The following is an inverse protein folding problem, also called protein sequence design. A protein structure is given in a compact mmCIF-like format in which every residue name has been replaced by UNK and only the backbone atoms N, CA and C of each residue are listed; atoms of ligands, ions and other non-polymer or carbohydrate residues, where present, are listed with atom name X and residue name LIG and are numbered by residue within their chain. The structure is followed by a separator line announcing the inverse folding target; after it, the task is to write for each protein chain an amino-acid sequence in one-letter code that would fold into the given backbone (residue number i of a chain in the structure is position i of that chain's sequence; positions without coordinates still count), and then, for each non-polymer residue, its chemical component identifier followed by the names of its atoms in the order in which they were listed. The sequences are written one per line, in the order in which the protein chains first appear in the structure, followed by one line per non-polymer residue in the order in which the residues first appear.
data_IF_789514905362
#
_entry.id   IF_789514905362
#
_cell.length_a   1.000
_cell.length_b   1.000
_cell.length_c   1.000
_cell.angle_alpha   90.00
_cell.angle_beta   90.00
_cell.angle_gamma   90.00
#
_symmetry.space_group_name_H-M   'P 1'
#
loop_
_entity.id
_entity.type
_entity.pdbx_description
1 polymer ?
#
# COMPACT_ATOMS: atom_id res chain seq x y z
N UNK A 1 -12.48 -39.00 -4.36
CA UNK A 1 -13.93 -38.53 -4.65
C UNK A 1 -14.14 -37.16 -5.55
N UNK A 2 -15.04 -37.23 -6.52
CA UNK A 2 -15.57 -36.34 -7.21
C UNK A 2 -15.13 -35.16 -6.88
N UNK A 3 -14.57 -34.00 -7.77
CA UNK A 3 -14.32 -33.13 -7.77
C UNK A 3 -15.51 -32.02 -7.32
N UNK A 4 -16.24 -32.17 -8.08
CA UNK A 4 -17.80 -31.90 -8.11
C UNK A 4 -18.77 -31.69 -7.02
N UNK A 5 -17.97 -32.73 -6.23
CA UNK A 5 -19.45 -33.19 -4.82
C UNK A 5 -18.05 -32.22 -3.97
N UNK A 6 -16.91 -32.41 -4.23
CA UNK A 6 -16.03 -31.81 -2.65
C UNK A 6 -16.32 -29.44 -3.11
N UNK A 7 -16.28 -29.35 -4.05
CA UNK A 7 -17.34 -27.85 -4.64
C UNK A 7 -18.12 -27.65 -3.92
N UNK A 8 -19.17 -28.63 -4.33
CA UNK A 8 -20.82 -28.32 -3.85
C UNK A 8 -20.78 -28.69 -2.20
N UNK A 9 -20.12 -29.11 -1.58
CA UNK A 9 -19.98 -29.51 -0.06
C UNK A 9 -19.36 -28.17 0.58
N UNK A 10 -18.27 -27.53 0.00
CA UNK A 10 -17.58 -26.31 0.16
C UNK A 10 -18.72 -25.32 0.07
N UNK A 11 -19.33 -24.95 -1.05
CA UNK A 11 -19.86 -23.64 -1.01
C UNK A 11 -22.01 -24.07 -0.48
N UNK A 12 -22.09 -25.54 0.20
CA UNK A 12 -23.53 -25.67 1.37
C UNK A 12 -23.17 -25.25 2.33
N UNK A 13 -21.69 -25.48 2.89
CA UNK A 13 -21.21 -25.74 4.47
C UNK A 13 -20.81 -23.79 4.09
N UNK A 14 -20.45 -23.17 3.08
CA UNK A 14 -20.24 -21.55 2.99
C UNK A 14 -21.86 -21.04 3.68
N UNK A 15 -22.69 -21.24 2.47
CA UNK A 15 -24.47 -20.93 2.51
C UNK A 15 -24.73 -21.29 4.04
N UNK A 16 -24.55 -22.26 4.58
CA UNK A 16 -24.96 -22.54 5.72
C UNK A 16 -24.32 -21.57 6.83
N UNK A 17 -23.31 -21.84 6.74
CA UNK A 17 -22.29 -20.81 8.28
C UNK A 17 -22.69 -19.07 8.02
N UNK A 18 -23.00 -18.86 6.61
CA UNK A 18 -23.29 -17.50 6.32
C UNK A 18 -25.10 -16.92 6.37
N UNK A 19 -25.62 -18.13 6.44
CA UNK A 19 -27.07 -18.26 6.91
C UNK A 19 -27.60 -18.27 8.37
N UNK A 20 -26.91 -19.45 8.89
CA UNK A 20 -26.91 -19.22 10.28
C UNK A 20 -26.12 -18.01 10.89
N UNK A 21 -25.02 -17.41 10.39
CA UNK A 21 -24.65 -15.89 11.23
C UNK A 21 -25.88 -14.97 10.71
N UNK A 22 -26.66 -14.90 9.67
CA UNK A 22 -27.41 -14.38 9.52
C UNK A 22 -28.69 -14.44 10.47
N UNK A 23 -28.98 -15.47 10.68
CA UNK A 23 -30.39 -15.68 11.35
C UNK A 23 -29.89 -15.57 13.19
N UNK A 24 -28.50 -15.63 13.44
CA UNK A 24 -28.66 -15.22 14.95
C UNK A 24 -28.00 -13.93 14.91
N UNK A 25 -27.95 -12.84 13.49
CA UNK A 25 -27.81 -11.55 14.24
C UNK A 25 -29.12 -10.78 13.87
N UNK A 26 -30.06 -11.77 13.25
CA UNK A 26 -31.89 -11.34 12.68
C UNK A 26 -32.26 -11.33 14.39
N UNK A 27 -32.18 -12.44 14.98
CA UNK A 27 -32.90 -12.66 16.68
C UNK A 27 -32.17 -11.87 17.79
N UNK A 28 -30.84 -11.29 18.02
CA UNK A 28 -30.49 -10.19 18.50
C UNK A 28 -30.87 -9.07 18.68
N UNK A 29 -30.50 -8.48 17.18
CA UNK A 29 -30.53 -7.36 16.92
C UNK A 29 -31.70 -6.59 16.34
N UNK A 30 -32.96 -6.82 17.26
CA UNK A 30 -34.28 -6.23 16.56
C UNK A 30 -34.15 -4.86 16.09
N UNK A 31 -33.33 -4.16 15.69
CA UNK A 31 -33.95 -2.63 15.33
C UNK A 31 -32.34 -2.18 14.25
N UNK A 32 -31.26 -2.95 14.28
CA UNK A 32 -30.92 -2.28 13.39
C UNK A 32 -29.92 -3.41 12.72
N UNK A 33 -30.16 -4.53 12.27
CA UNK A 33 -29.57 -5.91 11.47
C UNK A 33 -29.19 -5.36 10.06
N UNK A 34 -30.39 -5.16 9.11
CA UNK A 34 -29.97 -4.35 8.04
C UNK A 34 -28.74 -3.30 8.63
N UNK A 35 -28.02 -2.78 9.05
CA UNK A 35 -26.99 -1.72 8.93
C UNK A 35 -25.70 -2.57 9.23
N UNK A 36 -25.80 -4.07 9.48
CA UNK A 36 -24.68 -4.52 9.32
C UNK A 36 -24.23 -5.69 8.34
N UNK A 37 -24.86 -4.77 7.18
CA UNK A 37 -24.56 -5.66 5.67
C UNK A 37 -23.03 -5.48 4.97
N UNK A 38 -22.46 -4.76 5.73
CA UNK A 38 -20.93 -4.29 5.39
C UNK A 38 -19.86 -5.78 6.17
N UNK A 39 -21.10 -6.18 7.65
CA UNK A 39 -19.90 -7.32 7.96
C UNK A 39 -19.59 -8.37 6.87
N UNK A 40 -20.40 -8.45 5.42
CA UNK A 40 -20.13 -9.65 4.57
C UNK A 40 -18.83 -8.97 3.77
N UNK A 41 -18.68 -8.17 3.89
CA UNK A 41 -17.54 -7.45 3.13
C UNK A 41 -16.15 -7.79 3.87
N UNK A 42 -16.20 -7.35 5.30
CA UNK A 42 -15.62 -7.59 6.23
C UNK A 42 -15.19 -9.28 6.23
N UNK A 43 -16.25 -9.73 5.85
CA UNK A 43 -15.90 -11.40 6.42
C UNK A 43 -15.26 -11.78 4.66
N UNK A 44 -15.62 -10.99 3.48
CA UNK A 44 -14.63 -11.88 2.90
C UNK A 44 -13.16 -11.14 2.29
N UNK A 45 -13.37 -10.00 2.87
CA UNK A 45 -12.03 -9.56 3.25
C UNK A 45 -11.04 -10.12 4.23
N UNK A 46 -11.28 -10.87 5.18
CA UNK A 46 -10.87 -11.61 6.30
C UNK A 46 -10.46 -13.06 5.49
N UNK A 47 -11.77 -13.53 5.04
CA UNK A 47 -11.33 -14.87 4.41
C UNK A 47 -10.65 -14.76 3.24
N UNK A 48 -10.57 -13.42 2.43
CA UNK A 48 -9.14 -13.50 1.50
C UNK A 48 -7.73 -13.20 2.22
N UNK A 49 -7.41 -12.61 3.32
CA UNK A 49 -6.39 -11.94 4.04
C UNK A 49 -6.00 -13.17 4.74
N UNK A 50 -6.77 -13.71 5.38
CA UNK A 50 -6.10 -15.23 6.26
C UNK A 50 -5.57 -15.76 6.12
N UNK A 51 -5.65 -16.98 4.76
CA UNK A 51 -4.69 -17.38 3.64
C UNK A 51 -3.31 -17.18 3.82
N UNK A 52 -3.33 -15.46 3.94
CA UNK A 52 -2.12 -14.92 3.27
C UNK A 52 -1.44 -15.21 4.95
N UNK A 53 -1.68 -15.10 5.53
CA UNK A 53 -0.93 -15.70 7.09
C UNK A 53 -0.71 -16.81 7.05
N UNK A 54 -1.24 -17.59 6.93
CA UNK A 54 -0.66 -18.81 6.33
C UNK A 54 0.73 -18.44 5.26
N UNK A 55 0.75 -17.92 4.89
CA UNK A 55 1.71 -18.10 3.60
C UNK A 55 3.43 -18.31 4.38
N UNK A 56 3.44 -18.03 5.66
CA UNK A 56 4.99 -18.64 6.15
C UNK A 56 4.94 -20.22 5.54
N UNK A 57 4.12 -20.87 5.85
CA UNK A 57 3.91 -22.42 4.99
C UNK A 57 3.78 -22.64 3.79
N UNK A 58 3.22 -21.67 3.03
CA UNK A 58 2.85 -21.72 1.49
C UNK A 58 3.48 -20.48 0.84
N UNK A 59 4.47 -20.22 0.21
CA UNK A 59 4.88 -18.12 0.25
C UNK A 59 3.48 -17.43 -0.78
N UNK A 60 3.15 -18.40 -2.15
CA UNK A 60 2.31 -18.48 -2.69
C UNK A 60 1.21 -17.54 -2.19
N UNK A 61 0.42 -18.06 -0.89
CA UNK A 61 -0.81 -17.45 -0.71
C UNK A 61 -0.43 -15.99 -0.21
N UNK A 62 0.26 -15.68 -0.27
CA UNK A 62 0.73 -14.05 0.18
C UNK A 62 0.47 -13.21 -0.88
N UNK A 63 -0.04 -13.70 -2.31
CA UNK A 63 -1.25 -12.98 -2.87
C UNK A 63 -2.03 -12.39 -2.93
N UNK A 64 -3.28 -13.48 -1.73
CA UNK A 64 -4.27 -13.23 -1.39
C UNK A 64 -4.28 -11.60 -0.56
N UNK A 65 -3.28 -11.06 0.28
CA UNK A 65 -2.71 -9.89 0.32
C UNK A 65 -3.74 -8.40 -0.63
N UNK A 66 -3.40 -8.87 -1.78
CA UNK A 66 -3.29 -7.57 -2.96
C UNK A 66 -4.59 -7.47 -2.70
N UNK A 67 -5.81 -8.48 -2.96
CA UNK A 67 -7.00 -7.94 -2.75
C UNK A 67 -7.41 -8.22 -1.46
N UNK A 68 -7.24 -8.81 -0.68
CA UNK A 68 -8.06 -8.61 0.56
C UNK A 68 -7.26 -7.53 1.62
N UNK A 69 -6.16 -7.01 1.15
CA UNK A 69 -6.35 -5.95 1.78
C UNK A 69 -7.24 -4.77 1.93
N UNK A 70 -7.28 -4.20 0.96
CA UNK A 70 -8.59 -3.19 -0.21
C UNK A 70 -9.49 -3.76 0.53
N UNK A 71 -10.36 -5.01 0.49
CA UNK A 71 -11.65 -5.48 0.67
C UNK A 71 -11.81 -5.22 2.10
N UNK A 72 -10.70 -5.88 2.78
CA UNK A 72 -10.89 -5.20 4.48
C UNK A 72 -11.32 -3.32 4.89
N UNK A 73 -10.08 -3.16 4.08
CA UNK A 73 -10.70 -1.17 4.12
C UNK A 73 -11.95 -1.29 3.37
N UNK A 74 -12.52 -1.58 2.56
CA UNK A 74 -13.77 -0.71 2.01
C UNK A 74 -14.82 -1.48 2.92
N UNK A 75 -14.81 -2.62 3.70
CA UNK A 75 -15.40 -2.97 4.36
C UNK A 75 -15.35 -2.45 5.94
N UNK A 76 -14.37 -2.06 6.29
CA UNK A 76 -14.60 -1.12 7.40
C UNK A 76 -14.79 0.18 7.91
N UNK A 77 -14.30 1.20 6.22
CA UNK A 77 -15.04 2.16 5.86
C UNK A 77 -16.54 1.98 5.76
N UNK A 78 -17.13 0.73 5.02
CA UNK A 78 -18.99 0.88 4.86
C UNK A 78 -19.11 0.38 5.91
N UNK A 79 -18.42 -0.08 7.43
CA UNK A 79 -19.06 -0.46 8.78
C UNK A 79 -19.11 1.01 9.34
N UNK A 80 -17.86 2.03 9.22
CA UNK A 80 -18.14 2.79 9.96
C UNK A 80 -19.12 3.75 9.22
N UNK A 81 -19.49 3.64 8.20
CA UNK A 81 -20.09 4.46 7.37
C UNK A 81 -21.72 3.96 7.65
N UNK A 82 -22.11 2.74 7.35
CA UNK A 82 -23.62 2.20 8.38
C UNK A 82 -23.61 2.29 9.46
N UNK A 83 -22.88 2.10 10.56
CA UNK A 83 -23.35 2.42 11.77
C UNK A 83 -23.76 4.28 12.26
N UNK A 84 -22.80 5.04 11.95
CA UNK A 84 -22.65 6.05 12.10
C UNK A 84 -23.44 7.14 11.11
N UNK A 85 -23.90 6.70 10.54
CA UNK A 85 -25.30 7.13 9.72
C UNK A 85 -24.36 7.48 8.17
N UNK A 86 -23.16 8.23 8.40
CA UNK A 86 -22.54 9.19 7.45
C UNK A 86 -21.40 8.59 6.67
N UNK A 87 -21.82 8.94 5.51
CA UNK A 87 -21.45 8.56 3.76
C UNK A 87 -20.70 9.62 3.27
N UNK A 88 -20.38 11.11 4.06
CA UNK A 88 -19.64 11.78 3.73
C UNK A 88 -18.06 11.77 4.12
N UNK A 89 -17.92 10.26 5.00
CA UNK A 89 -16.86 10.34 5.37
C UNK A 89 -15.92 9.36 4.14
N UNK A 90 -16.54 8.94 2.79
CA UNK A 90 -15.80 8.36 1.52
C UNK A 90 -15.13 9.32 1.15
N UNK A 91 -15.65 11.07 1.43
CA UNK A 91 -15.07 12.16 0.43
C UNK A 91 -13.43 11.95 1.68
N UNK A 92 -13.41 11.64 2.47
CA UNK A 92 -12.25 11.78 2.82
C UNK A 92 -11.59 10.20 3.32
N UNK A 93 -11.89 9.37 2.94
CA UNK A 93 -11.40 8.21 3.79
C UNK A 93 -10.81 7.35 2.55
N UNK A 94 -11.49 7.64 0.84
CA UNK A 94 -10.94 6.97 -0.59
C UNK A 94 -9.74 6.47 -0.54
N UNK A 95 -8.72 7.68 -0.24
CA UNK A 95 -7.42 7.53 -0.30
C UNK A 95 -6.89 6.31 0.58
N UNK A 96 -7.05 6.15 1.93
CA UNK A 96 -7.34 4.62 2.52
C UNK A 96 -6.98 3.48 1.61
N UNK A 97 -7.88 3.55 0.84
CA UNK A 97 -8.18 2.12 -0.39
C UNK A 97 -6.87 1.93 -1.33
N UNK A 98 -6.10 3.39 -1.68
CA UNK A 98 -4.76 3.70 -2.40
C UNK A 98 -3.73 2.77 -1.48
N UNK A 99 -3.81 3.61 -0.20
CA UNK A 99 -3.15 2.98 0.95
C UNK A 99 -3.10 1.45 1.56
N UNK A 100 -4.24 0.89 1.33
CA UNK A 100 -4.43 -0.35 1.50
C UNK A 100 -4.07 -1.39 0.29
N UNK A 101 -3.96 -0.82 -0.95
CA UNK A 101 -3.57 -1.83 -2.08
C UNK A 101 -2.00 -1.60 -1.84
N UNK A 102 -1.42 -0.47 -1.70
CA UNK A 102 0.12 -0.53 -1.32
C UNK A 102 0.42 -1.34 -0.06
N UNK A 103 -0.28 -1.83 0.78
CA UNK A 103 -0.05 -2.39 1.84
C UNK A 103 -0.20 -4.07 1.26
N UNK A 104 -1.44 -3.80 0.81
CA UNK A 104 -1.44 -5.57 -0.06
C UNK A 104 -0.45 -5.74 -1.11
N UNK A 105 0.26 -5.05 -1.57
CA UNK A 105 1.61 -5.59 -2.55
C UNK A 105 2.64 -5.85 -1.01
N UNK A 106 2.40 -4.99 -0.64
CA UNK A 106 4.23 -4.19 0.38
C UNK A 106 3.87 -5.96 1.45
N UNK A 107 2.77 -6.44 1.85
CA UNK A 107 2.64 -7.86 2.62
C UNK A 107 3.10 -8.93 1.44
N UNK A 108 2.37 -8.72 0.46
CA UNK A 108 2.79 -9.87 -0.40
C UNK A 108 4.51 -10.05 -0.74
N UNK A 109 4.81 -9.28 -1.06
CA UNK A 109 6.59 -9.36 -1.46
C UNK A 109 7.46 -9.43 -0.19
N UNK A 110 6.68 -9.07 0.79
CA UNK A 110 7.30 -9.67 2.34
C UNK A 110 7.05 -11.11 2.39
N UNK A 111 5.61 -11.74 2.42
CA UNK A 111 5.24 -13.19 2.69
C UNK A 111 5.68 -14.03 1.79
N UNK A 112 5.69 -13.33 -0.12
CA UNK A 112 6.15 -14.50 -1.00
C UNK A 112 7.59 -14.59 -1.14
N UNK A 113 8.20 -13.34 -0.62
CA UNK A 113 9.64 -13.20 -1.00
C UNK A 113 9.94 -12.82 -2.37
N UNK A 114 8.91 -12.29 -3.19
CA UNK A 114 9.25 -11.56 -3.85
C UNK A 114 9.33 -9.60 -3.90
N UNK A 115 10.73 -9.63 -3.77
CA UNK A 115 11.32 -8.39 -3.60
C UNK A 115 10.56 -7.39 -5.11
N UNK A 116 10.70 -7.75 -6.29
CA UNK A 116 9.94 -7.06 -7.37
C UNK A 116 8.26 -6.48 -6.98
N UNK A 117 7.43 -7.30 -6.19
CA UNK A 117 6.26 -6.54 -5.61
C UNK A 117 6.73 -5.23 -4.76
N UNK A 118 7.74 -4.49 -4.31
CA UNK A 118 7.94 -3.72 -3.77
C UNK A 118 7.80 -2.59 -4.36
N UNK A 119 8.14 -2.76 -5.79
CA UNK A 119 8.37 -1.59 -6.89
C UNK A 119 6.64 -0.92 -6.84
N UNK A 120 5.82 -1.74 -6.91
CA UNK A 120 4.11 -1.16 -7.34
C UNK A 120 3.77 -0.75 -5.69
N UNK A 121 4.08 -1.86 -4.43
CA UNK A 121 3.48 -1.09 -3.39
C UNK A 121 4.41 -0.27 -3.13
N UNK A 122 4.94 0.54 -3.15
CA UNK A 122 6.18 1.62 -3.04
C UNK A 122 5.25 2.79 -3.90
N UNK A 123 5.30 2.79 -5.23
CA UNK A 123 4.47 3.60 -6.09
C UNK A 123 3.15 4.21 -5.37
N UNK A 124 2.30 2.75 -5.77
CA UNK A 124 1.00 3.04 -4.91
C UNK A 124 0.72 3.77 -3.11
N UNK A 125 1.81 3.08 -2.77
CA UNK A 125 1.96 4.19 -1.12
C UNK A 125 2.26 5.37 -1.64
N UNK A 126 3.51 5.98 -2.08
CA UNK A 126 3.52 7.68 -2.08
C UNK A 126 2.53 8.07 -2.85
N UNK A 127 1.90 7.50 -3.87
CA UNK A 127 1.06 7.80 -4.83
C UNK A 127 -0.19 8.27 -3.46
N UNK A 128 -0.64 7.27 -2.73
CA UNK A 128 -1.81 7.69 -1.62
C UNK A 128 -1.60 8.17 -0.87
N UNK A 129 -0.06 8.52 -0.26
CA UNK A 129 0.41 9.24 0.73
C UNK A 129 -0.44 10.78 0.45
N UNK A 130 0.73 11.32 -0.93
CA UNK A 130 0.07 12.43 -1.48
C UNK A 130 -1.17 12.51 -1.82
N UNK A 131 -1.96 11.75 -2.57
CA UNK A 131 -3.46 11.75 -2.34
C UNK A 131 -4.57 12.21 -0.81
N UNK A 132 -4.00 11.03 0.14
CA UNK A 132 -4.65 11.32 1.48
C UNK A 132 -4.00 12.82 1.64
N UNK A 133 -2.81 13.45 1.70
CA UNK A 133 -2.80 15.12 2.18
C UNK A 133 -3.42 15.88 1.33
N UNK A 134 -3.45 15.71 -0.01
CA UNK A 134 -4.43 16.59 -0.88
C UNK A 134 -5.58 16.57 -0.56
N UNK A 135 -6.41 15.35 0.09
CA UNK A 135 -7.58 15.07 0.24
C UNK A 135 -8.31 15.59 1.82
N UNK A 136 -6.98 15.88 2.52
CA UNK A 136 -7.11 16.54 4.48
C UNK A 136 -6.93 17.79 3.82
N UNK A 137 -5.99 18.30 2.85
CA UNK A 137 -5.72 19.82 3.43
C UNK A 137 -6.10 20.36 2.14
N UNK A 138 -6.70 19.80 1.16
CA UNK A 138 -7.59 20.39 -0.21
C UNK A 138 -6.40 21.40 -0.93
N UNK A 139 -5.46 20.92 -0.81
CA UNK A 139 -4.15 21.36 -1.51
C UNK A 139 -3.95 20.68 -2.93
N UNK A 140 -4.76 20.79 -3.65
CA UNK A 140 -4.96 19.69 -4.93
C UNK A 140 -4.13 20.82 -5.75
N UNK A 141 -3.27 21.41 -5.79
CA UNK A 141 -2.23 22.61 -6.55
C UNK A 141 -0.54 21.78 -6.42
N UNK A 142 -0.77 21.27 -4.88
CA UNK A 142 0.72 20.71 -4.22
C UNK A 142 0.69 19.49 -5.61
N UNK A 143 0.15 18.67 -6.07
CA UNK A 143 0.34 17.43 -6.91
C UNK A 143 1.07 17.64 -8.28
N UNK A 144 0.64 19.27 -8.83
CA UNK A 144 1.94 19.71 -9.99
C UNK A 144 3.15 19.96 -9.40
N UNK A 145 3.11 20.05 -8.17
CA UNK A 145 4.86 20.30 -7.86
C UNK A 145 5.66 18.99 -7.30
N UNK A 146 4.61 18.46 -6.57
CA UNK A 146 4.78 16.40 -5.70
C UNK A 146 5.09 15.80 -6.97
N UNK A 147 4.93 15.93 -8.51
CA UNK A 147 5.29 14.67 -9.78
C UNK A 147 6.93 14.13 -9.37
N UNK A 148 8.03 14.57 -8.97
CA UNK A 148 9.38 14.16 -8.40
C UNK A 148 9.15 12.95 -7.15
N UNK A 149 8.11 12.65 -6.63
CA UNK A 149 7.55 11.44 -6.28
C UNK A 149 7.49 10.37 -7.03
N UNK A 150 6.85 10.69 -8.03
CA UNK A 150 7.35 9.08 -9.37
C UNK A 150 8.23 8.62 -9.53
N UNK A 151 9.75 9.36 -9.95
CA UNK A 151 10.98 8.38 -9.66
C UNK A 151 11.37 8.49 -8.69
N UNK A 152 11.27 9.11 -7.71
CA UNK A 152 11.86 9.12 -6.09
C UNK A 152 10.78 7.08 -5.89
N UNK A 153 9.54 7.40 -5.86
CA UNK A 153 8.98 6.19 -5.87
C UNK A 153 9.54 4.82 -6.90
N UNK A 154 9.60 4.73 -7.95
CA UNK A 154 10.21 3.95 -8.83
C UNK A 154 11.72 3.50 -8.33
N UNK A 155 12.52 4.52 -7.99
CA UNK A 155 13.79 4.56 -7.73
C UNK A 155 14.30 3.88 -6.03
N UNK A 156 13.11 4.11 -5.10
CA UNK A 156 13.08 2.91 -3.94
C UNK A 156 12.70 2.24 -4.11
N UNK A 157 11.95 1.93 -4.94
CA UNK A 157 11.12 0.34 -5.38
C UNK A 157 12.58 -0.60 -6.03
N UNK A 158 13.46 -0.13 -6.71
CA UNK A 158 14.61 -0.65 -7.61
C UNK A 158 15.57 -0.75 -6.55
N UNK A 159 15.40 -0.36 -5.36
CA UNK A 159 16.90 0.23 -4.24
C UNK A 159 16.66 -1.60 -4.00
N UNK A 160 14.83 -1.53 -2.99
CA UNK A 160 14.85 -2.56 -2.00
C UNK A 160 14.90 -4.14 -3.28
N UNK A 161 14.49 -3.83 -4.31
CA UNK A 161 14.96 -5.20 -5.83
C UNK A 161 16.73 -5.51 -5.41
N UNK A 162 17.11 -4.01 -5.71
CA UNK A 162 18.22 -4.49 -6.03
C UNK A 162 19.59 -4.62 -5.20
N UNK A 163 19.21 -4.58 -3.60
CA UNK A 163 19.44 -4.89 -2.09
C UNK A 163 19.07 -6.30 -1.83
N UNK A 164 17.97 -6.82 -2.27
CA UNK A 164 17.75 -7.51 -2.07
C UNK A 164 17.98 -9.10 -2.68
N UNK A 165 18.41 -8.49 -4.17
CA UNK A 165 18.72 -9.58 -4.98
C UNK A 165 20.11 -9.43 -5.41
N UNK A 166 21.13 -8.15 -4.86
CA UNK A 166 22.50 -7.86 -4.61
C UNK A 166 22.71 -7.85 -5.81
N UNK A 167 22.09 -6.79 -6.76
CA UNK A 167 22.26 -6.74 -8.05
C UNK A 167 22.36 -5.26 -8.02
N UNK A 168 24.39 -4.90 -8.44
CA UNK A 168 25.03 -3.83 -8.78
C UNK A 168 23.91 -2.69 -9.55
N UNK A 169 23.68 -3.16 -10.79
CA UNK A 169 23.02 -3.11 -11.72
C UNK A 169 21.77 -1.78 -11.29
N UNK A 170 20.90 -3.20 -10.79
CA UNK A 170 19.36 -2.31 -10.15
C UNK A 170 19.80 -0.98 -9.01
N UNK A 171 20.63 -1.39 -8.53
CA UNK A 171 21.25 -0.64 -7.38
C UNK A 171 21.90 1.21 -8.05
N UNK A 172 22.26 0.77 -9.43
CA UNK A 172 22.72 1.61 -9.93
C UNK A 172 21.67 2.89 -10.47
N UNK A 173 20.58 1.84 -10.99
CA UNK A 173 19.17 2.45 -11.82
C UNK A 173 18.59 3.09 -10.66
N UNK A 174 18.38 2.39 -9.26
CA UNK A 174 17.81 2.89 -8.45
C UNK A 174 18.59 4.43 -7.80
N UNK A 175 19.77 4.76 -7.67
CA UNK A 175 20.29 5.75 -7.49
C UNK A 175 20.04 6.93 -8.56
N UNK A 176 20.19 6.40 -9.33
CA UNK A 176 19.85 7.54 -10.98
C UNK A 176 18.49 7.98 -10.92
N UNK A 177 18.04 7.48 -10.62
CA UNK A 177 16.37 7.71 -10.40
C UNK A 177 15.77 9.02 -9.35
N UNK A 178 16.64 8.07 -8.21
CA UNK A 178 16.09 9.33 -6.70
C UNK A 178 17.31 9.89 -6.96
N UNK A 179 18.26 10.24 -7.71
CA UNK A 179 19.25 11.45 -7.83
C UNK A 179 18.21 12.69 -9.38
N UNK A 180 17.88 11.82 -9.84
CA UNK A 180 16.16 12.67 -10.62
C UNK A 180 15.73 12.56 -10.04
N UNK A 181 15.02 12.54 -9.36
CA UNK A 181 13.98 13.30 -8.24
C UNK A 181 14.61 14.20 -7.51
N UNK A 182 15.41 14.06 -6.89
CA UNK A 182 16.14 15.00 -5.95
C UNK A 182 16.55 16.50 -7.00
N UNK A 183 16.94 16.46 -8.53
CA UNK A 183 16.80 17.19 -9.04
C UNK A 183 15.63 17.93 -9.36
N UNK A 184 14.20 17.11 -9.50
CA UNK A 184 13.01 17.47 -10.07
C UNK A 184 12.24 17.93 -9.01
N UNK A 185 12.68 17.54 -7.16
CA UNK A 185 12.35 18.32 -5.77
C UNK A 185 12.98 19.46 -5.89
N UNK A 186 14.73 19.99 -6.36
CA UNK A 186 14.84 20.98 -6.48
C UNK A 186 14.77 21.94 -7.35
N UNK A 187 14.29 21.61 -8.55
CA UNK A 187 13.97 22.28 -9.37
C UNK A 187 12.24 23.19 -9.05
N UNK A 188 11.76 22.45 -8.61
CA UNK A 188 10.01 22.40 -8.23
C UNK A 188 10.45 23.31 -7.05
N UNK A 189 11.15 22.98 -5.84
CA UNK A 189 11.40 24.17 -4.50
C UNK A 189 11.73 25.72 -5.20
N UNK A 190 12.03 25.66 -6.19
CA UNK A 190 12.31 27.37 -6.53
C UNK A 190 11.08 28.20 -6.49
N UNK A 191 10.05 26.98 -7.91
CA UNK A 191 8.74 27.68 -7.80
C UNK A 191 7.60 27.85 -6.41
N UNK A 192 8.54 26.79 -5.35
CA UNK A 192 7.68 26.78 -3.99
C UNK A 192 7.59 28.10 -3.13
N UNK A 193 8.99 28.57 -3.44
CA UNK A 193 9.59 29.87 -2.58
C UNK A 193 8.32 30.93 -2.41
N UNK A 194 7.96 31.04 -4.00
CA UNK A 194 6.31 32.17 -3.99
C UNK A 194 5.64 31.70 -3.56
N UNK A 195 5.31 30.87 -3.01
CA UNK A 195 4.01 29.99 -2.57
C UNK A 195 4.05 30.74 -0.97
N UNK A 196 2.72 31.42 -0.70
CA UNK A 196 2.43 31.73 0.32
C UNK A 196 1.34 30.56 1.45
N UNK A 197 1.54 29.17 1.14
CA UNK A 197 1.10 28.04 1.48
C UNK A 197 2.32 27.28 1.98
N UNK A 198 1.73 26.61 2.58
CA UNK A 198 2.00 25.60 3.74
C UNK A 198 3.24 24.06 2.75
N UNK A 199 3.09 24.84 1.14
CA UNK A 199 4.00 23.98 0.46
C UNK A 199 5.45 24.86 0.30
N UNK A 200 4.98 25.70 0.66
CA UNK A 200 6.26 26.38 0.92
C UNK A 200 7.75 25.45 1.20
N UNK A 201 7.33 24.82 2.43
CA UNK A 201 7.82 23.71 3.01
C UNK A 201 7.89 22.23 2.86
N UNK A 202 7.09 21.99 2.21
CA UNK A 202 6.57 20.64 1.91
C UNK A 202 8.30 19.93 0.46
N UNK A 203 8.58 21.15 -0.28
CA UNK A 203 8.96 20.76 -1.06
C UNK A 203 10.54 20.87 -1.12
N UNK A 204 11.20 21.90 0.01
CA UNK A 204 12.38 21.94 0.56
C UNK A 204 12.59 20.50 1.48
N UNK A 205 11.34 20.33 2.04
CA UNK A 205 11.76 18.86 3.09
C UNK A 205 12.08 17.48 2.20
N UNK A 206 11.07 17.27 1.25
CA UNK A 206 11.55 16.41 0.19
C UNK A 206 13.04 16.42 -0.17
N UNK A 207 13.66 17.62 -0.55
CA UNK A 207 14.96 17.62 -0.96
C UNK A 207 15.98 17.48 -0.03
N UNK A 208 15.35 17.38 1.57
CA UNK A 208 16.37 17.12 2.59
C UNK A 208 16.41 15.76 2.39
N UNK A 209 15.06 15.12 2.79
CA UNK A 209 14.79 13.96 2.72
C UNK A 209 15.64 12.67 1.68
N UNK A 210 15.45 13.21 0.34
CA UNK A 210 16.47 13.01 -0.89
C UNK A 210 17.66 12.73 -0.47
N UNK A 211 18.32 13.91 0.35
CA UNK A 211 19.41 14.33 0.25
C UNK A 211 20.12 13.23 1.35
N UNK A 212 19.27 12.83 2.18
CA UNK A 212 19.87 12.28 3.27
C UNK A 212 19.76 11.07 2.95
N UNK A 213 18.62 9.91 2.17
CA UNK A 213 18.67 8.94 1.80
C UNK A 213 20.03 8.80 0.34
N UNK A 214 20.39 9.28 -0.15
CA UNK A 214 21.43 9.80 -1.17
C UNK A 214 22.96 8.87 -0.11
N UNK A 215 23.25 10.52 0.81
CA UNK A 215 24.17 10.44 1.45
C UNK A 215 24.18 8.84 2.56
N UNK A 216 23.10 8.56 2.60
CA UNK A 216 22.85 6.97 3.67
C UNK A 216 23.36 5.80 2.42
N UNK A 217 22.41 5.47 1.44
CA UNK A 217 22.98 4.23 0.63
C UNK A 217 24.77 4.58 0.34
N UNK A 218 25.35 5.86 0.66
CA UNK A 218 26.41 5.62 0.16
C UNK A 218 27.50 5.02 1.34
N UNK A 219 26.64 5.02 2.36
CA UNK A 219 27.64 4.62 3.57
C UNK A 219 27.32 2.97 3.58
N UNK A 220 26.36 2.38 3.17
CA UNK A 220 25.72 1.51 2.98
C UNK A 220 26.80 0.17 2.20
N UNK A 221 27.24 1.03 1.14
CA UNK A 221 27.92 0.23 0.28
C UNK A 221 29.44 0.21 -0.01
N UNK A 222 30.10 1.01 1.25
CA UNK A 222 31.68 1.13 1.28
C UNK A 222 31.71 -0.48 2.78
N UNK A 223 30.56 -0.85 3.21
CA UNK A 223 30.89 -1.99 3.54
C UNK A 223 30.97 -3.85 2.81
N UNK A 224 31.30 -3.27 1.50
CA UNK A 224 31.51 -4.79 0.47
C UNK A 224 32.95 -4.62 0.07
N UNK A 225 34.01 -4.94 1.20
CA UNK A 225 34.97 -5.53 0.93
C UNK A 225 35.72 -6.47 -0.17
N UNK A 226 34.63 -7.16 -0.90
CA UNK A 226 35.25 -8.23 -1.68
C UNK A 226 35.11 -7.62 -3.14
N UNK A 227 35.10 -6.34 -3.42
CA UNK A 227 35.77 -5.95 -4.76
C UNK A 227 37.16 -5.48 -5.09
N UNK A 228 37.53 -5.41 -3.76
CA UNK A 228 39.29 -4.88 -3.52
C UNK A 228 40.21 -6.00 -3.88
N UNK A 229 39.57 -6.70 -4.27
CA UNK A 229 40.98 -8.11 -4.87
C UNK A 229 40.74 -8.41 -6.02
N UNK A 230 40.36 -7.64 -7.08
CA UNK A 230 40.32 -7.75 -8.79
C UNK A 230 40.74 -6.56 -9.30
N UNK A 231 41.79 -5.64 -8.90
CA UNK A 231 42.10 -4.85 -9.65
C UNK A 231 43.81 -4.61 -8.85
#
# INVERSE_FOLDING_TARGET
MKPERTLSLIFGIALLVIGALSMVGNLFLSTQAWRMWPLVVLAAGLALTLPGFLAIARPGLGAFFMPGIPVLTVGSILMFASITDNWEIWALAWPLLVLAAALGFGLSAIFMRVPGLAIPAIIIGANGLVLGFCNLTGLWSAWAILWPIEPLAIGLGLLVVGISNRSAGTNLAAMILIGIAGFGFFLTSFVSVFNETILRFAVPGMLVLTGILLVGMNFLRRENPAETQRN
#
